data_IF_022456674275
#
_entry.id   IF_022456674275
#
_cell.length_a   1.000
_cell.length_b   1.000
_cell.length_c   1.000
_cell.angle_alpha   90.00
_cell.angle_beta   90.00
_cell.angle_gamma   90.00
#
_symmetry.space_group_name_H-M   'P 1'
#
loop_
_entity.id
_entity.type
_entity.pdbx_description
1 polymer ?
#
# COMPACT_ATOMS: atom_id res chain seq x y z
N UNK A 1 2.51 -4.97 9.26
CA UNK A 1 3.37 -5.68 9.50
C UNK A 1 3.07 -5.52 11.16
N UNK A 2 3.46 -6.52 11.93
CA UNK A 2 3.28 -6.25 13.76
C UNK A 2 4.43 -4.77 14.20
N UNK A 3 3.78 -4.19 15.32
CA UNK A 3 4.96 -2.44 14.88
C UNK A 3 5.85 -2.88 16.03
N UNK A 4 6.81 -2.57 15.30
CA UNK A 4 7.68 -2.54 15.90
C UNK A 4 8.90 -3.83 15.01
N UNK A 5 8.33 -4.34 14.13
CA UNK A 5 9.05 -5.04 13.24
C UNK A 5 9.65 -4.08 11.51
N UNK A 6 10.64 -4.31 11.23
CA UNK A 6 11.54 -3.86 9.81
C UNK A 6 11.26 -4.90 8.64
N UNK A 7 10.71 -4.54 7.77
CA UNK A 7 11.02 -4.58 6.57
C UNK A 7 12.76 -3.89 5.76
N UNK A 8 13.73 -4.79 5.66
CA UNK A 8 14.44 -4.04 4.85
C UNK A 8 15.86 -4.55 4.58
N UNK A 9 16.15 -3.95 3.31
CA UNK A 9 17.27 -4.72 2.43
C UNK A 9 16.71 -6.28 1.63
N UNK A 10 15.24 -6.20 0.93
CA UNK A 10 14.54 -7.04 0.10
C UNK A 10 15.19 -6.54 -1.16
N UNK A 11 14.96 -7.99 -1.76
CA UNK A 11 15.00 -8.59 -3.65
C UNK A 11 13.95 -8.99 -3.96
N UNK A 12 13.31 -8.90 -4.92
CA UNK A 12 12.06 -9.99 -5.55
C UNK A 12 12.29 -10.19 -6.93
N UNK A 13 13.00 -10.81 -7.60
CA UNK A 13 13.03 -10.80 -8.92
C UNK A 13 12.20 -12.28 -9.96
N UNK A 14 12.28 -12.26 -10.80
CA UNK A 14 11.74 -12.92 -11.64
C UNK A 14 10.32 -13.79 -11.14
N UNK A 15 9.37 -12.96 -10.28
CA UNK A 15 8.35 -13.98 -9.92
C UNK A 15 6.99 -13.50 -10.82
N UNK A 16 6.68 -15.03 -11.44
CA UNK A 16 5.72 -14.90 -11.94
C UNK A 16 4.15 -15.52 -11.26
N UNK A 17 2.99 -14.51 -11.67
CA UNK A 17 1.78 -15.33 -10.60
C UNK A 17 1.04 -15.01 -12.46
N UNK A 18 0.31 -16.34 -12.20
CA UNK A 18 0.31 -16.55 -14.05
C UNK A 18 -1.13 -16.08 -13.56
N UNK A 19 -2.03 -16.69 -12.61
CA UNK A 19 -3.59 -16.18 -12.10
C UNK A 19 -3.35 -14.89 -11.17
N UNK A 20 -2.31 -14.29 -11.55
CA UNK A 20 -2.33 -12.73 -10.58
C UNK A 20 -2.76 -13.02 -9.09
N UNK A 21 -3.58 -11.83 -8.48
CA UNK A 21 -4.08 -11.75 -7.14
C UNK A 21 -5.40 -11.82 -7.09
N UNK A 22 -6.02 -12.00 -5.87
CA UNK A 22 -7.86 -11.61 -6.03
C UNK A 22 -8.22 -10.12 -6.53
N UNK A 23 -9.59 -10.48 -6.97
CA UNK A 23 -9.95 -9.28 -7.68
C UNK A 23 -10.62 -8.45 -6.71
N UNK A 24 -10.90 -8.90 -5.37
CA UNK A 24 -11.92 -8.18 -4.35
C UNK A 24 -10.58 -7.66 -3.38
N UNK A 25 -10.98 -6.23 -3.20
CA UNK A 25 -10.15 -5.07 -2.46
C UNK A 25 -10.71 -5.26 -0.68
N UNK A 26 -10.06 -5.35 -0.09
CA UNK A 26 -10.39 -5.28 1.63
C UNK A 26 -9.66 -4.25 1.85
N UNK A 27 -10.17 -3.25 3.16
CA UNK A 27 -9.06 -2.77 3.93
C UNK A 27 -9.76 -3.60 5.27
N UNK A 28 -8.69 -2.40 6.22
CA UNK A 28 -9.05 -3.26 7.75
C UNK A 28 -10.33 -3.54 8.25
N UNK A 29 -11.13 -2.99 7.99
CA UNK A 29 -12.69 -3.31 8.49
C UNK A 29 -12.89 -2.18 9.86
N UNK A 30 -13.65 -1.74 10.03
CA UNK A 30 -14.08 -0.71 11.18
C UNK A 30 -13.21 -1.24 12.66
N UNK A 31 -13.93 -2.12 12.79
CA UNK A 31 -13.24 -2.43 13.91
C UNK A 31 -11.69 -2.43 14.61
N UNK A 32 -10.67 -2.79 13.59
CA UNK A 32 -9.51 -2.92 13.13
C UNK A 32 -8.59 -1.51 12.95
N UNK A 33 -9.12 -0.16 13.39
CA UNK A 33 -8.63 0.97 13.10
C UNK A 33 -7.98 1.73 14.19
N UNK A 34 -6.96 2.64 13.88
CA UNK A 34 -6.70 2.99 15.77
C UNK A 34 -7.39 4.40 15.27
N UNK A 35 -7.85 4.48 16.28
CA UNK A 35 -8.18 5.88 16.95
C UNK A 35 -7.41 7.27 16.38
N UNK A 36 -7.81 7.97 15.36
CA UNK A 36 -6.79 8.91 15.43
C UNK A 36 -5.90 8.75 14.00
N UNK A 37 -5.77 7.81 13.43
CA UNK A 37 -5.24 7.54 12.62
C UNK A 37 -5.81 8.07 11.18
N UNK A 38 -5.26 8.35 10.23
CA UNK A 38 -5.67 8.88 9.05
C UNK A 38 -6.63 7.36 8.29
N UNK A 39 -6.61 6.42 8.33
CA UNK A 39 -7.18 5.25 8.02
C UNK A 39 -8.61 5.58 8.28
N UNK A 40 -9.74 5.52 7.49
CA UNK A 40 -11.38 5.07 7.83
C UNK A 40 -11.72 3.92 6.56
N UNK A 41 -12.44 3.56 7.49
CA UNK A 41 -14.00 2.85 6.45
C UNK A 41 -15.24 4.16 5.46
N UNK A 42 -14.95 5.16 5.85
CA UNK A 42 -15.57 6.28 5.59
C UNK A 42 -15.52 6.75 4.26
N UNK A 43 -14.69 6.39 3.05
CA UNK A 43 -14.24 6.69 1.84
C UNK A 43 -13.88 4.62 0.81
N UNK A 44 -13.98 4.68 0.36
CA UNK A 44 -14.26 3.68 -0.76
C UNK A 44 -12.59 2.63 -0.45
N UNK A 45 -12.42 1.65 -0.39
CA UNK A 45 -11.43 1.26 -0.92
C UNK A 45 -10.51 1.25 -1.52
N UNK A 46 -9.41 1.71 -1.44
CA UNK A 46 -8.74 2.03 -2.36
C UNK A 46 -8.20 3.73 -2.54
N UNK A 47 -8.87 4.52 -2.18
CA UNK A 47 -8.96 5.77 -2.08
C UNK A 47 -7.82 6.39 -1.32
N UNK A 48 -7.25 7.73 -1.06
CA UNK A 48 -6.69 8.62 -0.42
C UNK A 48 -7.55 9.80 -1.05
N UNK A 49 -7.91 10.93 0.10
CA UNK A 49 -8.33 12.07 -0.02
C UNK A 49 -8.19 13.14 1.34
N UNK A 50 -8.35 14.22 1.31
CA UNK A 50 -8.35 15.07 2.51
C UNK A 50 -9.73 14.33 3.78
N UNK A 51 -10.44 13.67 2.89
CA UNK A 51 -11.68 12.72 3.92
C UNK A 51 -11.23 11.89 4.34
N UNK A 52 -10.05 11.45 4.32
CA UNK A 52 -9.04 10.19 4.51
C UNK A 52 -8.33 9.13 3.59
N UNK A 53 -8.37 7.85 4.18
CA UNK A 53 -7.67 6.82 3.42
C UNK A 53 -8.34 5.44 3.90
N UNK A 54 -8.62 4.43 2.95
CA UNK A 54 -8.24 3.60 3.15
C UNK A 54 -8.03 2.37 2.38
N UNK A 55 -6.52 1.94 2.25
CA UNK A 55 -5.56 0.59 1.75
C UNK A 55 -6.53 -0.45 1.57
N UNK A 56 -6.22 -0.99 0.20
CA UNK A 56 -6.79 -2.30 -0.01
C UNK A 56 -5.62 -3.39 0.44
N UNK A 57 -5.23 -2.72 1.85
CA UNK A 57 -4.12 -3.83 2.41
C UNK A 57 -4.44 -5.24 3.08
N UNK A 58 -5.94 -5.74 3.12
CA UNK A 58 -5.98 -6.42 3.74
C UNK A 58 -6.30 -7.80 2.51
N UNK A 59 -7.00 -7.59 1.48
CA UNK A 59 -7.00 -8.23 0.18
C UNK A 59 -6.84 -7.04 -1.06
N UNK A 60 -6.02 -7.70 -2.55
CA UNK A 60 -5.99 -7.54 -3.75
C UNK A 60 -5.07 -6.51 -3.97
N UNK A 61 -4.70 -6.12 -3.27
CA UNK A 61 -3.16 -5.41 -4.05
C UNK A 61 -2.10 -6.70 -4.35
N UNK A 62 -1.62 -5.74 -5.34
CA UNK A 62 -0.39 -7.29 -5.92
C UNK A 62 1.07 -6.92 -5.27
N UNK A 63 1.33 -5.65 -5.23
CA UNK A 63 2.83 -5.19 -4.49
C UNK A 63 2.30 -4.33 -3.60
N UNK A 64 2.10 -4.50 -2.09
CA UNK A 64 1.58 -4.09 -0.86
C UNK A 64 2.96 -3.86 -0.27
N UNK A 65 3.01 -2.77 0.49
CA UNK A 65 3.70 -2.49 1.58
C UNK A 65 2.80 -1.71 2.70
N UNK A 66 2.57 -2.18 3.81
CA UNK A 66 1.89 -1.94 4.57
C UNK A 66 2.14 -1.47 6.18
N UNK A 67 2.03 -0.39 6.77
CA UNK A 67 2.49 -0.50 8.38
C UNK A 67 1.33 -0.25 9.67
N UNK A 68 0.64 -1.43 9.13
CA UNK A 68 -0.57 -1.54 9.91
C UNK A 68 -1.05 -1.07 11.37
N UNK A 69 -2.76 -0.41 11.24
CA UNK A 69 -3.52 0.24 12.03
C UNK A 69 -4.64 -0.70 12.62
N UNK A 70 -4.03 -1.70 12.83
CA UNK A 70 -5.39 -3.01 13.98
C UNK A 70 -4.83 -2.83 15.10
N UNK A 71 -5.46 -1.71 16.17
CA UNK A 71 -4.95 -2.27 17.29
C UNK A 71 -5.34 -3.44 18.20
N UNK A 72 -6.48 -3.47 17.64
CA UNK A 72 -7.19 -5.51 18.81
C UNK A 72 -5.82 -6.57 18.29
N UNK A 73 -4.85 -6.55 17.24
CA UNK A 73 -3.72 -8.03 17.14
C UNK A 73 -2.57 -7.23 17.76
N UNK A 74 -2.45 -5.95 18.24
CA UNK A 74 -1.10 -5.67 18.42
C UNK A 74 -0.91 -4.66 20.09
N UNK A 75 -0.76 -4.77 21.21
CA UNK A 75 -0.94 -3.88 22.32
C UNK A 75 0.35 -3.38 22.69
N UNK A 76 1.69 -4.00 22.13
CA UNK A 76 2.82 -3.12 22.16
C UNK A 76 3.65 -2.02 20.97
N UNK A 77 3.45 -0.97 20.98
CA UNK A 77 3.74 -0.05 20.10
C UNK A 77 4.93 1.20 20.00
N UNK A 78 6.10 0.31 21.00
CA UNK A 78 7.06 1.48 21.35
C UNK A 78 8.34 1.48 20.43
N UNK A 79 8.11 0.72 18.90
CA UNK A 79 9.03 1.31 17.91
C UNK A 79 8.06 1.55 16.92
N UNK A 80 8.25 2.75 16.10
CA UNK A 80 7.45 2.57 14.55
C UNK A 80 7.59 1.53 13.95
N UNK A 81 7.38 1.32 13.09
CA UNK A 81 7.56 0.02 11.72
C UNK A 81 8.57 0.90 10.63
N UNK A 82 9.40 0.30 10.25
CA UNK A 82 10.45 0.31 9.43
C UNK A 82 10.29 0.04 7.78
N UNK A 83 10.43 0.55 6.93
CA UNK A 83 10.07 -0.66 5.45
C UNK A 83 11.35 0.81 4.39
N UNK A 84 12.04 -0.09 4.10
CA UNK A 84 13.36 0.50 3.37
C UNK A 84 14.06 -0.35 2.71
N UNK A 85 14.66 -0.02 1.47
CA UNK A 85 15.60 -0.77 0.75
C UNK A 85 15.20 -2.11 0.04
N UNK A 86 14.03 -1.94 -0.47
CA UNK A 86 13.50 -2.85 -0.99
C UNK A 86 13.68 -2.84 -2.59
N UNK A 87 13.85 -3.87 -3.31
CA UNK A 87 14.31 -3.94 -4.55
C UNK A 87 13.34 -5.34 -5.44
N UNK A 88 12.16 -4.66 -6.37
CA UNK A 88 11.24 -5.54 -6.95
C UNK A 88 11.71 -5.62 -8.42
N UNK A 89 12.03 -6.85 -9.10
CA UNK A 89 12.41 -6.47 -10.68
C UNK A 89 11.69 -8.19 -11.29
N UNK A 90 11.22 -7.97 -12.76
CA UNK A 90 10.82 -8.68 -13.40
C UNK A 90 9.62 -9.43 -13.26
N UNK A 91 8.63 -8.85 -12.42
CA UNK A 91 7.04 -9.30 -11.92
C UNK A 91 6.49 -9.39 -12.56
N UNK A 92 6.00 -10.75 -13.41
CA UNK A 92 4.65 -10.42 -14.21
C UNK A 92 3.28 -11.23 -13.59
N UNK A 93 2.67 -10.42 -13.81
CA UNK A 93 1.32 -10.70 -13.24
C UNK A 93 0.10 -11.05 -14.76
N UNK A 94 -0.42 -12.43 -14.40
CA UNK A 94 -1.51 -12.54 -15.45
C UNK A 94 -2.91 -12.28 -15.31
N UNK A 95 -4.00 -12.11 -16.04
CA UNK A 95 -5.11 -11.77 -15.92
C UNK A 95 -5.63 -13.53 -15.54
N UNK A 96 -6.75 -13.42 -14.34
CA UNK A 96 -7.60 -14.43 -14.10
C UNK A 96 -9.30 -14.16 -14.13
N UNK A 97 -10.12 -15.23 -14.75
CA UNK A 97 -11.70 -14.50 -14.65
C UNK A 97 -12.16 -14.96 -13.69
N UNK A 98 -13.03 -13.98 -12.60
CA UNK A 98 -13.47 -14.39 -11.12
C UNK A 98 -15.08 -13.76 -11.23
N UNK A 99 -16.17 -14.10 -11.00
CA UNK A 99 -16.99 -13.79 -10.59
C UNK A 99 -17.20 -12.59 -11.61
N UNK A 100 -17.05 -12.91 -13.28
CA UNK A 100 -17.49 -11.98 -14.63
C UNK A 100 -16.10 -10.97 -14.68
N UNK A 101 -15.10 -11.04 -13.49
CA UNK A 101 -14.20 -10.08 -14.30
C UNK A 101 -12.64 -10.55 -14.98
N UNK A 102 -12.24 -9.93 -15.83
CA UNK A 102 -10.64 -10.41 -16.28
C UNK A 102 -9.93 -9.47 -15.97
N UNK A 103 -9.07 -10.16 -14.74
CA UNK A 103 -7.96 -8.90 -14.22
C UNK A 103 -6.78 -9.73 -13.27
N UNK A 104 -5.71 -8.86 -13.11
CA UNK A 104 -4.98 -9.23 -12.31
C UNK A 104 -4.90 -9.23 -10.70
N UNK A 105 -5.57 -8.09 -10.11
CA UNK A 105 -5.51 -7.87 -8.92
C UNK A 105 -6.98 -6.82 -9.03
N UNK A 106 -7.03 -6.17 -7.46
CA UNK A 106 -7.70 -4.98 -7.33
C UNK A 106 -7.02 -4.04 -7.72
N UNK A 107 -6.00 -4.17 -7.26
CA UNK A 107 -4.60 -3.00 -7.33
C UNK A 107 -3.54 -3.67 -7.38
N UNK A 108 -2.92 -2.45 -8.01
CA UNK A 108 -1.62 -2.99 -8.87
C UNK A 108 -0.30 -2.98 -8.13
N UNK A 109 -0.64 -1.49 -7.19
CA UNK A 109 0.51 -0.52 -6.18
C UNK A 109 0.07 -0.16 -4.43
N UNK A 110 -0.31 -0.90 -3.97
CA UNK A 110 -0.74 0.04 -2.24
C UNK A 110 0.58 0.17 -1.67
N UNK A 111 1.03 1.12 -1.49
CA UNK A 111 1.98 1.48 -0.34
C UNK A 111 1.32 2.46 1.19
N UNK A 112 1.58 1.63 1.91
CA UNK A 112 0.96 2.68 3.30
C UNK A 112 2.23 2.67 4.42
N UNK A 113 2.21 3.51 4.76
CA UNK A 113 3.79 3.90 5.65
C UNK A 113 3.37 4.02 6.93
N UNK A 114 4.46 4.07 8.16
CA UNK A 114 3.48 4.13 9.66
C UNK A 114 3.56 5.51 9.84
N UNK A 115 2.75 6.14 11.17
CA UNK A 115 2.26 7.24 11.53
C UNK A 115 2.48 7.89 12.52
N UNK A 116 2.23 8.66 13.41
CA UNK A 116 1.89 8.85 14.77
C UNK A 116 1.27 7.63 15.72
N UNK A 117 0.35 7.62 15.47
CA UNK A 117 -0.89 6.80 15.70
C UNK A 117 -0.19 5.47 16.05
N UNK A 118 1.37 4.82 15.30
CA UNK A 118 1.65 4.00 15.35
C UNK A 118 2.15 3.93 16.58
N UNK A 119 2.56 5.13 17.55
CA UNK A 119 3.47 4.85 18.59
C UNK A 119 2.57 4.90 19.98
N UNK A 120 3.09 3.61 20.92
CA UNK A 120 2.24 3.95 21.89
C UNK A 120 3.15 4.03 23.63
N UNK A 121 4.74 4.38 23.27
CA UNK A 121 5.04 4.43 24.49
C UNK A 121 5.56 5.83 25.12
N UNK A 122 6.56 5.90 26.30
CA UNK A 122 6.65 7.06 26.99
C UNK A 122 7.05 8.24 25.75
N UNK A 123 6.62 9.58 26.47
CA UNK A 123 7.40 10.75 25.65
C UNK A 123 8.76 10.82 25.97
N UNK A 124 9.64 11.35 25.33
CA UNK A 124 9.58 11.89 23.53
C UNK A 124 9.09 10.53 22.81
N UNK A 125 8.00 10.51 22.42
CA UNK A 125 7.96 10.09 20.97
C UNK A 125 8.98 9.67 19.93
N UNK A 126 9.65 8.83 19.49
CA UNK A 126 10.70 8.43 18.43
C UNK A 126 10.06 8.86 17.05
N UNK A 127 10.75 9.43 16.01
CA UNK A 127 11.06 9.91 14.40
C UNK A 127 10.14 8.70 13.79
N UNK A 128 8.69 8.70 13.59
CA UNK A 128 8.20 8.22 12.85
C UNK A 128 8.84 8.60 11.11
N UNK A 129 9.04 7.49 10.12
CA UNK A 129 9.89 7.63 9.32
C UNK A 129 8.85 7.57 7.80
N UNK A 130 9.16 7.41 6.77
CA UNK A 130 7.94 6.92 5.34
C UNK A 130 9.01 5.89 4.51
N UNK A 131 8.02 4.62 4.39
CA UNK A 131 8.65 3.62 3.23
C UNK A 131 9.63 4.94 2.35
N UNK A 132 10.79 4.08 2.54
CA UNK A 132 11.45 5.15 1.27
C UNK A 132 12.95 4.21 0.55
N UNK A 133 13.48 4.43 -0.05
CA UNK A 133 14.91 3.98 -0.80
C UNK A 133 14.00 2.58 -1.65
N UNK A 134 12.83 2.94 -2.41
CA UNK A 134 12.18 1.68 -3.10
C UNK A 134 12.17 1.12 -4.55
N UNK A 135 12.68 0.16 -5.36
CA UNK A 135 12.64 0.29 -6.63
C UNK A 135 11.71 -0.73 -7.45
N UNK A 136 11.06 -0.41 -7.86
CA UNK A 136 10.10 -1.18 -8.99
C UNK A 136 10.53 -1.46 -10.18
N UNK A 137 11.21 -1.87 -10.86
CA UNK A 137 11.36 -1.95 -12.20
C UNK A 137 10.98 -3.57 -13.14
N UNK A 138 10.61 -3.05 -14.88
CA UNK A 138 10.67 -4.06 -15.57
C UNK A 138 9.94 -5.22 -14.95
N UNK A 139 8.65 -4.62 -14.60
CA UNK A 139 7.47 -5.44 -14.00
C UNK A 139 6.05 -5.21 -14.84
N UNK A 140 5.42 -6.20 -15.10
CA UNK A 140 4.16 -6.47 -16.06
C UNK A 140 3.47 -6.33 -14.73
N UNK A 141 2.32 -6.09 -14.18
CA UNK A 141 1.30 -6.45 -12.96
C UNK A 141 -0.02 -6.47 -13.74
N UNK A 142 -0.04 -6.74 -15.15
CA UNK A 142 -1.27 -7.21 -16.00
C UNK A 142 -2.29 -5.98 -15.80
N UNK A 143 -3.91 -6.32 -15.57
CA UNK A 143 -5.35 -5.49 -15.52
C UNK A 143 -5.51 -5.21 -14.39
N UNK A 144 -5.46 -4.59 -13.71
CA UNK A 144 -6.12 -4.79 -12.23
C UNK A 144 -7.48 -3.91 -12.63
N UNK A 145 -8.55 -4.71 -11.46
CA UNK A 145 -9.89 -4.34 -11.61
C UNK A 145 -10.03 -2.25 -11.21
N UNK A 146 -9.15 -1.92 -10.18
CA UNK A 146 -9.27 -0.49 -9.88
C UNK A 146 -8.33 -0.05 -11.40
N UNK A 147 -8.59 1.15 -11.89
CA UNK A 147 -8.18 1.51 -13.14
C UNK A 147 -8.89 2.79 -13.36
N UNK A 148 -8.12 3.62 -14.49
CA UNK A 148 -8.46 5.32 -14.79
C UNK A 148 -7.50 5.70 -13.70
N UNK A 149 -8.03 7.25 -13.78
CA UNK A 149 -7.33 8.41 -12.62
C UNK A 149 -8.02 8.09 -11.24
N UNK A 150 -6.95 7.98 -10.70
CA UNK A 150 -7.36 7.99 -9.26
C UNK A 150 -8.12 9.12 -8.58
N UNK A 151 -9.36 8.96 -7.46
CA UNK A 151 -9.58 10.10 -7.18
C UNK A 151 -10.43 9.95 -6.23
N UNK A 152 -11.09 10.92 -4.93
CA UNK A 152 -11.87 10.81 -3.77
C UNK A 152 -12.56 9.70 -4.11
N UNK A 153 -12.95 9.15 -5.05
CA UNK A 153 -14.40 8.25 -5.13
C UNK A 153 -13.60 7.25 -6.12
N UNK A 154 -12.51 6.94 -7.00
CA UNK A 154 -12.10 6.34 -8.04
C UNK A 154 -10.87 6.06 -7.22
N UNK A 155 -10.56 4.26 -6.87
CA UNK A 155 -9.18 4.15 -6.40
C UNK A 155 -7.83 4.29 -7.21
N UNK A 156 -7.98 3.91 -8.62
CA UNK A 156 -7.27 4.04 -9.70
C UNK A 156 -6.16 2.70 -9.36
N UNK A 157 -5.22 2.15 -9.73
CA UNK A 157 -4.69 1.28 -9.88
C UNK A 157 -2.90 1.46 -9.12
N UNK A 158 -2.98 2.53 -8.49
CA UNK A 158 -1.82 3.29 -7.83
C UNK A 158 -2.42 3.73 -6.22
N UNK A 159 -2.34 3.22 -5.07
CA UNK A 159 -2.62 4.10 -3.53
C UNK A 159 -1.23 3.90 -2.89
N UNK A 160 -0.96 5.20 -2.80
CA UNK A 160 -0.12 5.35 -1.89
C UNK A 160 -0.03 6.73 -0.62
N UNK A 161 0.66 6.09 0.45
CA UNK A 161 0.34 7.12 1.76
C UNK A 161 2.07 6.86 2.55
N UNK A 162 2.76 7.98 3.40
CA UNK A 162 3.64 8.39 4.40
C UNK A 162 4.69 7.56 3.28
N UNK A 163 4.93 7.74 1.73
CA UNK A 163 6.17 7.43 0.96
C UNK A 163 7.12 8.46 0.38
N UNK A 164 8.39 8.03 0.48
CA UNK A 164 9.11 9.05 0.20
C UNK A 164 10.05 7.87 -0.70
N UNK A 165 9.74 8.47 -1.92
CA UNK A 165 9.96 7.79 -3.12
C UNK A 165 10.19 6.30 -3.45
N UNK A 166 9.12 5.96 -4.28
CA UNK A 166 9.05 4.84 -4.81
C UNK A 166 9.55 4.98 -6.25
N UNK A 167 10.63 4.52 -6.79
CA UNK A 167 11.30 4.59 -8.39
C UNK A 167 10.37 3.52 -8.55
N UNK A 168 9.39 3.91 -10.05
CA UNK A 168 9.41 3.21 -11.20
C UNK A 168 9.45 3.47 -12.46
N UNK A 169 10.48 1.72 -12.93
CA UNK A 169 11.23 2.12 -14.19
C UNK A 169 10.65 1.04 -14.28
N UNK A 170 10.32 1.70 -15.69
CA UNK A 170 9.30 0.33 -16.79
C UNK A 170 8.62 -0.82 -16.04
N UNK A 171 7.89 0.09 -15.91
CA UNK A 171 6.51 -1.04 -14.65
C UNK A 171 5.27 -0.72 -15.73
N UNK A 172 4.42 -1.72 -15.92
CA UNK A 172 3.37 -1.96 -16.71
C UNK A 172 2.07 -2.40 -16.18
N UNK A 173 1.21 -1.48 -15.87
CA UNK A 173 0.16 -1.44 -15.33
C UNK A 173 -1.23 -1.01 -16.11
N UNK A 174 -1.95 -1.83 -16.41
CA UNK A 174 -3.63 -1.88 -17.33
C UNK A 174 -2.89 -1.40 -19.01
N UNK A 175 -1.66 -2.15 -19.23
CA UNK A 175 -1.44 -1.27 -20.21
C UNK A 175 -0.61 0.21 -20.50
N UNK A 176 -0.43 0.80 -19.59
CA UNK A 176 0.24 1.75 -18.59
C UNK A 176 2.07 1.63 -18.85
N UNK A 177 2.53 2.51 -19.13
CA UNK A 177 3.82 1.90 -18.47
C UNK A 177 4.92 3.01 -17.95
N UNK A 178 4.76 2.93 -17.01
CA UNK A 178 5.35 4.42 -15.36
C UNK A 178 6.82 4.09 -15.63
N UNK A 179 7.08 5.30 -15.74
CA UNK A 179 8.22 5.37 -15.11
C UNK A 179 8.56 6.86 -14.68
N UNK A 180 8.74 7.29 -13.51
CA UNK A 180 8.02 7.94 -12.33
C UNK A 180 8.39 7.45 -10.99
N UNK A 181 8.10 8.24 -10.07
CA UNK A 181 8.26 8.15 -8.38
C UNK A 181 6.74 8.58 -7.99
N UNK A 182 6.96 7.43 -6.94
CA UNK A 182 5.78 7.45 -5.98
C UNK A 182 6.08 8.49 -5.16
N UNK A 183 5.40 9.43 -4.47
CA UNK A 183 5.31 10.38 -3.41
C UNK A 183 4.55 10.24 -2.58
N UNK A 184 4.11 9.75 -1.64
CA UNK A 184 3.04 10.53 -0.59
C UNK A 184 3.25 11.11 0.79
N UNK A 185 2.30 11.89 0.94
CA UNK A 185 2.73 12.80 2.19
C UNK A 185 1.79 12.35 3.05
N UNK A 186 2.96 12.85 4.54
CA UNK A 186 1.83 12.23 5.88
C UNK A 186 0.62 13.09 6.13
N UNK A 187 -0.55 12.54 6.18
CA UNK A 187 -1.81 13.36 6.56
C UNK A 187 -1.51 13.90 8.08
N UNK A 188 -0.92 15.05 8.50
CA UNK A 188 -0.92 15.43 9.57
C UNK A 188 -2.59 15.99 10.18
N UNK A 189 -2.82 15.52 11.23
CA UNK A 189 -4.63 16.07 11.32
C UNK A 189 -4.98 17.48 11.00
N UNK A 190 -5.80 17.85 11.42
CA UNK A 190 -6.02 19.28 10.94
C UNK A 190 -6.71 19.34 12.52
N UNK A 191 -5.93 20.40 13.24
CA UNK A 191 -5.84 20.69 14.94
C UNK A 191 -7.31 21.33 15.35
#
# INVERSE_FOLDING_TARGET
MNRGGAVQNVWIDGVTLPNGVTLVGKGYGSSNMIAGGPITASVPVGTTSSSGSNPAASQGGLITFDCDYSPAGDAVRISPPVVKNINISNVTAGNATSGGATASCFQAIVAQGAVSADYNGPAPAPTVLPISAMTISNCNLGTPVCSGTASATNPGPIYVNNVNAIALSNVVIGGTTYNTSLVGYRKRRPV
#
